data_IF_460161615081
#
_entry.id   IF_460161615081
#
_cell.length_a   1.000
_cell.length_b   1.000
_cell.length_c   1.000
_cell.angle_alpha   90.00
_cell.angle_beta   90.00
_cell.angle_gamma   90.00
#
_symmetry.space_group_name_H-M   'P 1'
#
loop_
_entity.id
_entity.type
_entity.pdbx_description
1 polymer ?
#
# COMPACT_ATOMS: atom_id res chain seq x y z
N UNK A 1 34.53 -13.61 1.17
CA UNK A 1 33.39 -14.45 0.62
C UNK A 1 32.21 -13.64 1.37
N UNK A 2 31.72 -12.74 0.01
CA UNK A 2 30.76 -11.43 0.28
C UNK A 2 29.45 -12.06 0.42
N UNK A 3 28.93 -11.64 2.00
CA UNK A 3 27.71 -11.07 2.79
C UNK A 3 26.74 -10.78 1.57
N UNK A 4 27.13 -9.99 0.81
CA UNK A 4 26.09 -9.86 -0.57
C UNK A 4 25.71 -10.63 -1.43
N UNK A 5 26.09 -11.83 -1.20
CA UNK A 5 25.45 -12.84 -2.09
C UNK A 5 24.49 -13.50 -1.85
N UNK A 6 24.10 -13.60 -0.06
CA UNK A 6 23.26 -14.13 0.23
C UNK A 6 21.70 -13.65 0.63
N UNK A 7 21.89 -11.97 0.31
CA UNK A 7 20.92 -11.28 0.28
C UNK A 7 20.35 -11.63 -0.95
N UNK A 8 21.33 -11.28 -1.94
CA UNK A 8 20.35 -11.90 -3.47
C UNK A 8 19.84 -13.16 -3.79
N UNK A 9 20.63 -13.84 -3.41
CA UNK A 9 20.04 -15.87 -3.30
C UNK A 9 18.52 -15.28 -2.86
N UNK A 10 18.42 -14.87 -1.84
CA UNK A 10 17.10 -14.66 -0.73
C UNK A 10 15.80 -13.88 -1.75
N UNK A 11 16.20 -12.53 -2.45
CA UNK A 11 15.50 -12.25 -3.14
C UNK A 11 14.96 -12.82 -4.13
N UNK A 12 15.96 -13.37 -5.25
CA UNK A 12 15.76 -14.83 -6.48
C UNK A 12 15.25 -15.39 -5.89
N UNK A 13 15.05 -16.22 -4.72
CA UNK A 13 14.20 -17.68 -4.19
C UNK A 13 12.70 -16.97 -4.50
N UNK A 14 12.13 -15.88 -4.10
CA UNK A 14 11.12 -15.77 -3.80
C UNK A 14 10.30 -15.10 -5.61
N UNK A 15 11.04 -15.10 -6.30
CA UNK A 15 10.59 -14.81 -7.69
C UNK A 15 10.82 -16.23 -8.86
N UNK A 16 11.33 -17.58 -8.14
CA UNK A 16 11.80 -18.54 -9.26
C UNK A 16 11.30 -19.74 -8.57
N UNK A 17 9.94 -19.32 -7.75
CA UNK A 17 9.09 -20.42 -7.23
C UNK A 17 8.27 -20.78 -8.63
N UNK A 18 8.63 -22.02 -9.67
CA UNK A 18 8.26 -22.63 -10.57
C UNK A 18 7.02 -22.99 -9.57
N UNK A 19 5.74 -23.21 -10.61
CA UNK A 19 4.80 -23.48 -10.27
C UNK A 19 4.66 -25.17 -9.35
N UNK A 20 4.49 -25.21 -8.32
CA UNK A 20 4.10 -26.01 -7.05
C UNK A 20 2.77 -25.23 -7.27
N UNK A 21 1.80 -26.29 -7.58
CA UNK A 21 0.28 -26.81 -7.52
C UNK A 21 0.71 -27.19 -5.97
N UNK A 22 0.62 -25.92 -5.14
CA UNK A 22 0.16 -25.82 -3.66
C UNK A 22 -1.75 -26.51 -3.84
N UNK A 23 -1.43 -28.14 -3.39
CA UNK A 23 -2.59 -28.52 -3.11
C UNK A 23 -3.60 -27.61 -2.47
N UNK A 24 -4.99 -27.64 -2.76
CA UNK A 24 -5.71 -26.46 -1.97
C UNK A 24 -5.30 -27.01 -0.46
N UNK A 25 -5.07 -25.58 0.33
CA UNK A 25 -4.66 -25.39 1.49
C UNK A 25 -5.68 -25.80 2.28
N UNK A 26 -5.90 -26.33 3.56
CA UNK A 26 -6.72 -27.04 4.64
C UNK A 26 -7.43 -25.45 4.88
N UNK A 27 -8.60 -25.66 5.37
CA UNK A 27 -9.43 -24.35 5.88
C UNK A 27 -8.88 -23.72 6.75
N UNK A 28 -8.97 -22.68 6.56
CA UNK A 28 -8.08 -21.40 7.99
C UNK A 28 -9.43 -21.32 9.03
N UNK A 29 -8.54 -22.36 10.19
CA UNK A 29 -8.47 -22.38 11.48
C UNK A 29 -9.44 -20.87 12.25
N UNK A 30 -10.90 -21.17 12.18
CA UNK A 30 -11.93 -20.41 12.82
C UNK A 30 -10.93 -19.24 14.17
N UNK A 31 -10.05 -19.73 15.19
CA UNK A 31 -9.31 -19.01 15.83
C UNK A 31 -8.07 -18.07 15.00
N UNK A 32 -7.59 -18.11 13.99
CA UNK A 32 -6.62 -16.95 13.12
C UNK A 32 -7.97 -16.43 12.22
N UNK A 33 -9.36 -16.53 11.76
CA UNK A 33 -9.89 -15.82 11.28
C UNK A 33 -10.84 -15.21 12.34
N UNK A 34 -11.17 -15.28 13.37
CA UNK A 34 -11.30 -14.37 15.00
C UNK A 34 -10.30 -13.64 15.35
N UNK A 35 -8.99 -13.51 15.64
CA UNK A 35 -7.62 -12.72 15.23
C UNK A 35 -7.65 -11.79 14.36
N UNK A 36 -8.15 -12.52 13.46
CA UNK A 36 -7.72 -11.87 12.20
C UNK A 36 -8.61 -10.35 11.68
N UNK A 37 -10.12 -10.83 12.31
CA UNK A 37 -11.04 -9.75 12.50
C UNK A 37 -10.86 -8.89 13.22
N UNK A 38 -10.60 -9.02 14.51
CA UNK A 38 -10.31 -8.63 15.74
C UNK A 38 -9.48 -7.02 15.46
N UNK A 39 -8.00 -7.66 14.64
CA UNK A 39 -7.06 -6.94 14.20
C UNK A 39 -7.64 -5.61 13.11
N UNK A 40 -8.29 -6.45 12.43
CA UNK A 40 -8.90 -5.51 11.23
C UNK A 40 -9.73 -4.11 11.94
N UNK A 41 -10.80 -4.77 12.48
CA UNK A 41 -11.56 -4.22 13.50
C UNK A 41 -10.33 -3.20 14.63
N UNK A 42 -9.24 -3.50 15.03
CA UNK A 42 -8.52 -2.74 15.68
C UNK A 42 -8.02 -1.30 14.89
N UNK A 43 -7.47 -1.92 13.68
CA UNK A 43 -6.56 -1.53 12.94
C UNK A 43 -6.67 -0.86 11.23
N UNK A 44 -7.86 -1.09 10.91
CA UNK A 44 -8.52 -0.45 9.36
C UNK A 44 -9.62 -1.28 9.23
N UNK A 45 -10.73 -0.96 10.34
CA UNK A 45 -12.38 -0.81 10.47
C UNK A 45 -13.10 -0.31 9.47
N UNK A 46 -12.44 0.88 9.10
CA UNK A 46 -13.01 1.33 7.26
C UNK A 46 -11.74 1.37 6.53
N UNK A 47 -11.80 0.11 5.52
CA UNK A 47 -11.24 -0.34 3.89
C UNK A 47 -11.01 1.15 3.45
N UNK A 48 -11.86 2.23 3.12
CA UNK A 48 -11.75 3.17 2.67
C UNK A 48 -10.35 4.34 2.92
N UNK A 49 -10.16 4.14 4.03
CA UNK A 49 -8.86 4.93 4.72
C UNK A 49 -7.95 4.17 5.62
N UNK A 50 -8.01 2.48 6.24
CA UNK A 50 -6.47 1.74 6.64
C UNK A 50 -7.11 0.28 5.70
N UNK A 51 -5.73 0.39 5.30
CA UNK A 51 -5.70 -1.08 4.69
C UNK A 51 -5.44 -2.76 5.81
N UNK A 52 -6.02 -3.36 5.91
CA UNK A 52 -5.70 -4.70 6.39
C UNK A 52 -6.86 -5.95 5.77
N UNK A 53 -5.52 -6.46 4.47
CA UNK A 53 -6.29 -7.80 3.42
C UNK A 53 -5.32 -8.94 3.93
N UNK A 54 -5.79 -9.93 4.61
CA UNK A 54 -4.47 -10.88 4.73
C UNK A 54 -5.43 -12.12 4.09
N UNK A 55 -4.65 -13.14 3.53
CA UNK A 55 -5.06 -14.05 2.90
C UNK A 55 -4.07 -15.46 3.51
N UNK A 56 -4.39 -16.40 3.25
CA UNK A 56 -3.83 -17.41 4.12
C UNK A 56 -3.92 -18.75 3.71
N UNK A 57 -2.74 -19.40 3.23
CA UNK A 57 -2.54 -20.75 2.63
C UNK A 57 -1.95 -21.88 3.81
N UNK A 58 -2.53 -22.61 4.40
CA UNK A 58 -2.14 -23.93 5.57
C UNK A 58 -1.79 -24.71 4.96
N UNK A 59 -0.31 -25.36 5.70
CA UNK A 59 -0.16 -26.91 5.57
C UNK A 59 0.06 -27.27 6.84
N UNK A 60 -0.54 -27.94 7.20
CA UNK A 60 -0.49 -28.42 8.69
C UNK A 60 0.09 -27.15 9.65
N UNK A 61 1.22 -27.16 10.40
CA UNK A 61 1.17 -25.95 11.44
C UNK A 61 2.23 -24.51 10.06
N UNK A 62 2.28 -25.22 9.11
CA UNK A 62 3.17 -24.04 8.49
C UNK A 62 1.83 -23.20 7.60
N UNK A 63 1.91 -21.98 7.97
CA UNK A 63 0.94 -20.97 6.97
C UNK A 63 1.70 -19.85 6.38
N UNK A 64 1.72 -19.76 5.30
CA UNK A 64 1.66 -18.51 3.65
C UNK A 64 0.34 -17.03 4.64
N UNK A 65 1.60 -16.14 5.01
CA UNK A 65 0.37 -15.41 5.21
C UNK A 65 0.77 -13.82 4.36
N UNK A 66 -0.36 -13.99 3.02
CA UNK A 66 -0.54 -12.74 2.16
C UNK A 66 -1.20 -11.66 2.10
N UNK A 67 -0.85 -10.24 1.45
CA UNK A 67 -2.30 -9.57 1.65
C UNK A 67 -1.32 -8.03 1.60
N UNK A 68 -2.21 -7.16 2.47
CA UNK A 68 -1.07 -6.14 2.49
C UNK A 68 -2.04 -5.43 3.60
N UNK A 69 -0.82 -4.58 3.98
CA UNK A 69 -1.75 -3.50 5.13
C UNK A 69 -0.75 -2.14 5.41
N UNK A 70 -1.47 -0.94 5.66
CA UNK A 70 -0.68 0.14 5.94
C UNK A 70 -0.74 0.22 7.10
N UNK A 71 -0.73 -1.14 8.15
CA UNK A 71 -0.07 -0.84 9.61
C UNK A 71 0.83 -1.86 9.73
N UNK A 72 2.26 -1.41 10.33
CA UNK A 72 3.31 -2.01 10.65
C UNK A 72 2.51 -2.71 12.05
N UNK A 73 2.26 -1.67 13.20
CA UNK A 73 1.51 -2.49 14.40
C UNK A 73 0.48 -3.97 14.17
N UNK A 74 -0.65 -3.80 13.06
CA UNK A 74 -1.37 -4.61 12.69
C UNK A 74 -0.19 -6.13 12.20
N UNK A 75 0.27 -5.50 11.23
CA UNK A 75 1.22 -6.88 11.55
C UNK A 75 2.12 -7.38 12.05
N UNK A 76 2.54 -6.94 12.96
CA UNK A 76 3.32 -7.24 14.11
C UNK A 76 2.55 -8.02 15.12
N UNK A 77 1.36 -7.28 15.14
CA UNK A 77 0.80 -8.44 16.20
C UNK A 77 -0.05 -9.61 15.87
N UNK A 78 -0.53 -9.36 14.53
CA UNK A 78 -0.76 -10.91 13.91
C UNK A 78 0.62 -11.23 13.49
N UNK A 79 1.69 -11.40 13.45
CA UNK A 79 2.87 -12.50 13.40
C UNK A 79 2.93 -12.83 14.53
N UNK A 80 3.00 -12.28 15.49
CA UNK A 80 3.50 -12.87 17.22
C UNK A 80 2.48 -13.66 17.52
N UNK A 81 1.10 -12.85 17.48
CA UNK A 81 -0.48 -13.90 17.47
C UNK A 81 -0.40 -15.47 17.29
N UNK A 82 0.04 -15.34 15.76
CA UNK A 82 0.24 -16.70 15.04
C UNK A 82 1.62 -17.88 15.51
N UNK A 83 2.68 -17.02 15.92
CA UNK A 83 3.79 -17.34 16.81
C UNK A 83 3.23 -18.25 18.06
N UNK A 84 2.56 -17.63 18.52
CA UNK A 84 2.26 -18.01 19.95
C UNK A 84 1.16 -19.12 19.29
N UNK A 85 0.61 -19.19 19.14
CA UNK A 85 -0.36 -20.18 18.58
C UNK A 85 0.46 -21.76 17.94
N UNK A 86 1.70 -21.52 17.62
CA UNK A 86 2.51 -22.45 17.07
C UNK A 86 2.68 -22.48 15.62
N UNK A 87 2.51 -21.79 15.10
CA UNK A 87 2.42 -21.46 13.39
C UNK A 87 4.07 -20.83 13.09
N UNK A 88 4.33 -22.04 12.08
CA UNK A 88 5.29 -21.44 11.55
C UNK A 88 5.00 -20.37 9.86
N UNK A 89 5.12 -19.43 10.41
CA UNK A 89 4.95 -18.24 9.61
C UNK A 89 5.74 -17.86 7.96
N UNK A 90 5.32 -17.99 7.15
CA UNK A 90 5.94 -17.51 5.76
C UNK A 90 5.22 -16.05 5.59
N UNK A 91 6.42 -15.08 6.11
CA UNK A 91 5.02 -14.13 5.82
C UNK A 91 5.60 -13.22 4.56
N UNK A 92 4.40 -13.17 3.93
CA UNK A 92 4.87 -12.63 2.35
C UNK A 92 3.69 -11.37 2.65
N UNK A 93 2.91 -10.91 4.11
CA UNK A 93 2.17 -9.93 4.13
C UNK A 93 3.05 -8.06 3.66
N UNK A 94 2.54 -7.96 2.72
CA UNK A 94 3.21 -6.26 2.20
C UNK A 94 2.82 -5.46 3.35
N UNK A 95 3.97 -4.22 3.63
CA UNK A 95 3.52 -2.99 4.45
C UNK A 95 3.35 -2.05 3.90
N UNK A 96 2.61 -1.24 2.88
CA UNK A 96 2.41 0.28 2.38
C UNK A 96 2.75 1.39 3.48
N UNK A 97 3.42 2.50 2.69
CA UNK A 97 3.90 2.44 1.44
C UNK A 97 5.17 1.69 1.11
N UNK A 98 4.99 0.85 0.16
CA UNK A 98 6.16 0.04 -0.50
C UNK A 98 7.29 1.29 -0.83
N UNK A 99 7.98 1.39 0.57
CA UNK A 99 9.55 2.35 0.05
C UNK A 99 10.42 1.54 -0.84
N UNK A 100 10.59 0.77 -1.47
CA UNK A 100 11.72 -0.49 -2.08
C UNK A 100 10.97 0.03 -3.55
N UNK A 101 10.26 -0.18 -3.74
CA UNK A 101 9.21 -0.13 -4.73
C UNK A 101 9.04 1.33 -5.42
N UNK A 102 8.93 2.35 -4.71
CA UNK A 102 8.78 3.76 -4.69
C UNK A 102 9.67 4.39 -4.99
N UNK A 103 11.32 3.37 -4.64
CA UNK A 103 12.77 4.35 -4.30
C UNK A 103 12.33 5.49 -3.83
N UNK A 104 12.01 5.26 -2.75
CA UNK A 104 12.03 6.34 -1.45
C UNK A 104 11.07 7.24 -1.55
N UNK A 105 9.83 7.77 -2.87
CA UNK A 105 9.10 8.65 -3.67
C UNK A 105 7.63 8.35 -2.82
N UNK A 106 7.55 8.34 -1.62
CA UNK A 106 5.97 7.72 -0.50
C UNK A 106 5.54 9.02 -0.54
N UNK A 107 5.81 10.23 -0.88
CA UNK A 107 4.70 10.74 -1.13
C UNK A 107 4.61 12.03 -2.31
N UNK A 108 3.66 12.28 -2.77
CA UNK A 108 3.48 13.23 -4.07
C UNK A 108 2.50 14.50 -3.63
N UNK A 109 2.15 15.31 -5.18
CA UNK A 109 1.79 16.13 -5.25
C UNK A 109 0.77 16.28 -6.73
N UNK A 110 -0.55 16.42 -6.15
CA UNK A 110 -1.29 16.17 -7.16
C UNK A 110 -0.78 17.80 -8.62
N UNK A 111 -1.06 17.09 -9.81
CA UNK A 111 -0.22 18.31 -10.89
C UNK A 111 -1.39 18.16 -11.95
N UNK A 112 -2.53 17.88 -12.10
CA UNK A 112 -3.86 18.51 -12.67
C UNK A 112 -4.43 19.21 -12.09
N UNK A 113 -5.43 20.08 -12.53
CA UNK A 113 -6.29 21.14 -11.82
C UNK A 113 -7.37 20.40 -10.90
N UNK A 114 -8.00 19.01 -11.23
CA UNK A 114 -8.88 17.95 -10.62
C UNK A 114 -8.25 16.76 -11.04
N UNK A 115 -7.58 15.70 -9.90
CA UNK A 115 -7.42 14.31 -10.18
C UNK A 115 -8.75 13.60 -9.86
N UNK A 116 -9.57 12.50 -10.91
CA UNK A 116 -9.99 11.30 -9.85
C UNK A 116 -9.54 10.31 -9.48
N UNK A 117 -10.16 9.84 -8.19
CA UNK A 117 -9.71 9.13 -7.29
C UNK A 117 -10.75 7.42 -7.67
N UNK A 118 -10.36 6.66 -7.92
CA UNK A 118 -11.58 5.66 -7.87
C UNK A 118 -10.55 4.90 -7.25
N UNK A 119 -11.78 3.51 -6.94
CA UNK A 119 -11.65 2.41 -6.62
C UNK A 119 -10.71 1.35 -6.65
N UNK A 120 -10.58 1.32 -7.95
CA UNK A 120 -9.65 -0.21 -8.85
C UNK A 120 -9.09 1.16 -10.12
N UNK A 121 -7.70 0.72 -10.28
CA UNK A 121 -6.59 1.19 -11.10
C UNK A 121 -7.15 1.18 -12.51
N UNK A 122 -8.80 1.45 -12.99
CA UNK A 122 -9.44 1.63 -14.06
C UNK A 122 -10.06 2.15 -14.55
N UNK A 123 -10.44 3.04 -15.47
CA UNK A 123 -11.23 4.54 -16.33
C UNK A 123 -12.16 3.64 -15.65
N UNK A 124 -12.65 2.66 -16.18
CA UNK A 124 -14.38 2.16 -15.74
C UNK A 124 -14.87 2.46 -14.38
N UNK A 125 -13.80 2.47 -13.41
CA UNK A 125 -14.22 2.13 -12.12
C UNK A 125 -14.68 3.17 -11.42
N UNK A 126 -16.07 2.68 -10.22
CA UNK A 126 -16.30 3.90 -9.53
C UNK A 126 -15.24 4.81 -8.88
N UNK A 127 -15.53 6.16 -8.81
CA UNK A 127 -14.89 7.42 -8.75
C UNK A 127 -15.34 7.47 -7.15
N UNK A 128 -14.31 7.31 -6.49
CA UNK A 128 -14.48 7.74 -5.04
C UNK A 128 -14.68 9.14 -4.57
N UNK A 129 -13.52 10.15 -5.00
CA UNK A 129 -13.18 11.58 -4.47
C UNK A 129 -12.49 12.10 -5.36
N UNK A 130 -12.23 13.01 -5.53
CA UNK A 130 -11.80 14.33 -6.25
C UNK A 130 -10.26 14.79 -5.47
N UNK A 131 -8.77 15.01 -5.82
CA UNK A 131 -7.76 15.62 -5.28
C UNK A 131 -7.42 16.44 -6.41
N UNK A 132 -7.59 17.99 -5.67
CA UNK A 132 -7.67 19.10 -6.63
C UNK A 132 -5.62 19.79 -6.55
N UNK A 133 -5.37 20.37 -7.40
CA UNK A 133 -4.06 20.74 -8.37
C UNK A 133 -3.01 20.91 -6.89
N UNK A 134 -2.00 20.66 -6.73
CA UNK A 134 -1.09 21.12 -5.52
C UNK A 134 -1.39 20.50 -3.80
N UNK A 135 -2.46 19.34 -3.83
CA UNK A 135 -2.49 19.24 -2.86
C UNK A 135 -1.58 17.80 -2.64
N UNK A 136 -1.09 17.84 -1.48
CA UNK A 136 -0.16 16.56 -0.94
C UNK A 136 -0.49 15.32 -0.88
N UNK A 137 0.16 14.33 -0.83
CA UNK A 137 -0.49 13.15 -0.90
C UNK A 137 0.43 12.09 -0.45
N UNK A 138 -0.20 10.97 0.19
CA UNK A 138 1.28 10.10 0.51
C UNK A 138 0.98 9.09 -0.87
N UNK A 139 2.03 8.44 -1.38
CA UNK A 139 1.88 7.48 -2.43
C UNK A 139 2.14 6.15 -1.56
N UNK A 140 1.64 4.91 -1.49
CA UNK A 140 1.11 4.10 -1.15
C UNK A 140 2.05 2.86 -2.23
N UNK A 141 1.95 2.91 -3.30
CA UNK A 141 2.15 1.60 -4.03
C UNK A 141 1.53 2.32 -5.73
N UNK A 142 2.69 1.27 -6.73
CA UNK A 142 2.84 1.84 -7.96
C UNK A 142 2.56 1.05 -8.94
N UNK A 143 1.59 0.82 -9.81
CA UNK A 143 1.58 -0.39 -10.54
C UNK A 143 0.24 0.09 -11.62
N UNK A 144 1.34 0.48 -12.62
CA UNK A 144 0.69 1.60 -13.83
C UNK A 144 -0.27 2.68 -13.86
N UNK A 145 -1.09 2.36 -12.33
CA UNK A 145 -1.75 3.58 -11.71
C UNK A 145 -0.73 3.65 -10.19
N UNK A 146 -1.46 5.14 -9.28
CA UNK A 146 -0.46 5.16 -8.21
C UNK A 146 -2.05 4.75 -7.03
N UNK A 147 -1.51 4.42 -6.23
CA UNK A 147 -2.70 4.20 -5.05
C UNK A 147 -1.95 5.44 -4.12
N UNK A 148 -2.81 6.12 -4.19
CA UNK A 148 -2.66 7.20 -2.88
C UNK A 148 -3.29 7.16 -1.68
N UNK A 149 -3.19 8.26 -0.59
CA UNK A 149 -3.87 8.61 0.18
C UNK A 149 -4.10 9.48 0.60
N UNK A 150 -5.09 10.00 0.54
CA UNK A 150 -5.24 11.87 0.59
C UNK A 150 -5.01 12.28 1.87
N UNK A 151 -5.03 13.72 2.05
CA UNK A 151 -4.64 14.71 4.09
C UNK A 151 -6.14 14.07 4.92
N UNK A 152 -6.84 13.41 3.94
CA UNK A 152 -8.52 12.92 4.90
C UNK A 152 -8.52 11.92 5.27
N UNK A 153 -7.21 11.10 4.42
CA UNK A 153 -7.40 9.60 4.72
C UNK A 153 -7.60 8.72 4.26
N UNK A 154 -8.51 8.94 2.45
CA UNK A 154 -9.03 8.21 2.13
C UNK A 154 -7.78 7.54 1.12
N UNK A 155 -7.78 6.17 0.49
CA UNK A 155 -6.60 5.52 0.12
C UNK A 155 -7.63 5.20 -1.60
N UNK A 156 -7.38 5.57 -2.01
CA UNK A 156 -7.76 5.18 -3.72
C UNK A 156 -6.90 5.81 -5.24
N UNK A 157 -7.30 5.27 -5.89
CA UNK A 157 -6.16 5.17 -7.10
C UNK A 157 -6.60 6.08 -8.47
N UNK A 158 -5.29 6.80 -8.62
CA UNK A 158 -5.32 7.93 -9.57
C UNK A 158 -4.43 7.37 -10.77
N UNK A 159 -4.26 8.00 -12.11
CA UNK A 159 -3.97 7.84 -12.82
C UNK A 159 -2.38 8.53 -13.02
N UNK A 160 -1.29 7.66 -13.54
CA UNK A 160 0.25 8.18 -13.03
C UNK A 160 0.41 9.59 -13.44
N UNK A 161 -0.40 9.95 -14.43
CA UNK A 161 0.13 11.50 -14.91
C UNK A 161 -0.67 12.86 -13.82
N UNK A 162 -1.58 12.37 -12.70
CA UNK A 162 -2.22 13.10 -12.01
C UNK A 162 -1.24 13.26 -10.58
N UNK A 163 0.05 12.68 -10.37
CA UNK A 163 0.71 12.76 -9.09
C UNK A 163 2.37 12.86 -9.77
N UNK A 164 2.47 13.85 -9.02
CA UNK A 164 4.47 14.36 -9.34
C UNK A 164 4.76 13.51 -7.35
N UNK A 165 5.42 12.52 -8.11
CA UNK A 165 6.22 11.32 -6.88
C UNK A 165 7.55 12.31 -6.32
N UNK A 166 7.49 12.42 -5.06
CA UNK A 166 8.49 13.42 -4.34
C UNK A 166 8.96 12.73 -3.17
N UNK A 167 10.03 12.67 -2.72
CA UNK A 167 10.53 12.29 -1.67
C UNK A 167 9.68 13.26 -0.35
N UNK A 168 10.35 12.85 0.63
CA UNK A 168 10.03 13.83 2.25
C UNK A 168 10.60 15.30 2.18
N UNK A 169 11.73 14.88 1.75
CA UNK A 169 12.53 16.68 1.70
C UNK A 169 11.89 17.24 0.70
N UNK A 170 11.82 17.24 -0.61
CA UNK A 170 11.15 17.87 -1.97
C UNK A 170 9.20 18.02 -1.13
N UNK A 171 9.24 17.25 -0.70
CA UNK A 171 7.35 17.43 -0.03
C UNK A 171 7.56 18.53 1.15
N UNK A 172 8.93 18.30 1.75
CA UNK A 172 8.92 20.02 2.69
C UNK A 172 8.98 20.68 1.96
N UNK A 173 9.84 20.84 1.23
CA UNK A 173 10.08 22.01 0.44
C UNK A 173 9.00 22.75 0.18
N UNK A 174 8.09 21.96 -0.67
CA UNK A 174 6.76 22.34 -1.33
C UNK A 174 6.11 23.01 -0.36
N UNK A 175 5.96 22.33 0.94
CA UNK A 175 5.19 23.03 2.07
C UNK A 175 5.01 24.77 2.17
N UNK A 176 7.13 24.25 1.99
CA UNK A 176 7.48 25.99 2.92
C UNK A 176 7.38 26.87 1.56
N UNK A 177 7.31 26.61 0.34
CA UNK A 177 7.09 27.25 -0.91
C UNK A 177 6.02 28.46 -0.77
N UNK A 178 6.43 29.86 -1.35
CA UNK A 178 5.79 30.71 -1.25
C UNK A 178 4.80 30.05 -2.67
N UNK A 179 3.11 29.94 -2.44
CA UNK A 179 1.82 29.38 -3.37
C UNK A 179 1.51 30.70 -3.54
N UNK A 180 0.98 30.95 -4.86
CA UNK A 180 -0.50 31.18 -5.66
C UNK A 180 -1.50 30.55 -5.53
N UNK A 181 -2.65 30.97 -5.03
CA UNK A 181 -4.23 30.67 -5.07
C UNK A 181 -4.67 31.07 -6.48
N UNK A 182 -5.25 30.80 -7.33
CA UNK A 182 -5.65 30.85 -8.26
C UNK A 182 -7.56 31.18 -7.67
N UNK A 183 -8.08 32.31 -7.62
CA UNK A 183 -9.55 32.54 -7.45
C UNK A 183 -9.78 33.20 -8.42
N UNK A 184 -9.53 33.15 -9.40
CA UNK A 184 -10.82 33.02 -10.94
C UNK A 184 -10.97 31.69 -11.24
N UNK A 185 -12.40 31.59 -12.16
CA UNK A 185 -12.82 30.60 -12.91
C UNK A 185 -11.94 30.46 -13.85
N UNK A 186 -11.13 30.52 -14.47
CA UNK A 186 -10.73 30.40 -15.36
C UNK A 186 -9.05 31.71 -15.63
N UNK A 187 -7.92 31.44 -16.09
CA UNK A 187 -7.07 31.98 -16.25
C UNK A 187 -5.95 31.48 -17.30
N UNK A 188 -5.02 31.87 -17.79
CA UNK A 188 -3.64 31.64 -18.29
C UNK A 188 -2.68 32.14 -17.22
N UNK A 189 -1.75 30.65 -17.47
CA UNK A 189 -0.41 30.93 -16.64
C UNK A 189 0.64 31.51 -18.02
N UNK A 190 1.77 32.33 -18.27
CA UNK A 190 2.56 32.60 -18.93
C UNK A 190 4.18 32.59 -18.10
N UNK A 191 4.98 31.52 -18.89
CA UNK A 191 6.30 31.51 -18.57
C UNK A 191 6.94 32.89 -18.69
#
# INVERSE_FOLDING_TARGET
>A
MNRNYLILAFLLFCSLSSARTYAAGGDVPPEVIALTDRLKQKYAPDGRVALFKTDYTFDGKRVMLRGETTSPSAKAELMEALSKEGYEVMDCLKVLPDEAALEGKTYGIINLSVASLRVQPDYSSEMMTQALLGMPVRVLERDGWYRIQTPDDYIAWTHRVSVLPVTREELTAWNRAKKLVITAHYGFVYS
#
